data_IF_179493529488
#
_entry.id   IF_179493529488
#
_cell.length_a   1.000
_cell.length_b   1.000
_cell.length_c   1.000
_cell.angle_alpha   90.00
_cell.angle_beta   90.00
_cell.angle_gamma   90.00
#
_symmetry.space_group_name_H-M   'P 1'
#
loop_
_entity.id
_entity.type
_entity.pdbx_description
1 polymer ?
#
# COMPACT_ATOMS: atom_id res chain seq x y z
N UNK A 1 1.84 2.54 8.74
CA UNK A 1 1.94 3.83 7.79
C UNK A 1 3.43 4.15 7.75
N UNK A 2 3.89 4.01 6.28
CA UNK A 2 4.61 3.97 5.67
C UNK A 2 5.04 5.45 4.94
N UNK A 3 6.34 5.85 5.29
CA UNK A 3 6.75 7.17 4.98
C UNK A 3 8.13 7.36 4.12
N UNK A 4 7.74 8.25 2.94
CA UNK A 4 9.15 8.70 2.27
C UNK A 4 9.71 9.78 2.08
N UNK A 5 10.66 10.10 2.33
CA UNK A 5 11.46 11.48 2.72
C UNK A 5 12.14 11.58 1.27
N UNK A 6 11.38 12.61 0.43
CA UNK A 6 12.00 12.38 -0.82
C UNK A 6 12.25 14.28 -0.71
N UNK A 7 13.46 14.43 -1.64
CA UNK A 7 14.53 15.55 -1.73
C UNK A 7 13.81 15.64 -3.20
N UNK A 8 13.59 16.89 -4.33
CA UNK A 8 13.25 17.10 -5.33
C UNK A 8 13.34 18.80 -5.74
N UNK A 9 13.22 19.21 -6.92
CA UNK A 9 13.74 20.66 -7.19
C UNK A 9 12.41 21.01 -7.78
N UNK A 10 11.60 22.34 -7.06
CA UNK A 10 10.25 22.74 -7.66
C UNK A 10 10.23 23.14 -8.76
N UNK A 11 9.18 23.48 -9.37
CA UNK A 11 8.74 24.04 -10.41
C UNK A 11 9.50 25.93 -10.43
N UNK A 12 9.73 26.25 -9.09
CA UNK A 12 10.29 27.78 -8.99
C UNK A 12 11.78 27.78 -9.12
N UNK A 13 12.26 26.22 -9.00
CA UNK A 13 13.54 26.00 -9.25
C UNK A 13 14.27 25.90 -7.43
N UNK A 14 13.21 26.06 -7.00
CA UNK A 14 13.27 25.88 -5.34
C UNK A 14 13.96 23.83 -4.46
N UNK A 15 14.88 23.74 -4.14
CA UNK A 15 14.91 22.78 -3.53
C UNK A 15 13.95 22.36 -2.59
N UNK A 16 13.59 21.05 -2.44
CA UNK A 16 12.48 20.70 -1.33
C UNK A 16 12.81 19.32 -0.84
N UNK A 17 12.44 18.81 0.34
CA UNK A 17 12.87 17.69 1.23
C UNK A 17 11.49 17.65 2.09
N UNK A 18 11.00 16.92 1.99
CA UNK A 18 9.10 16.89 1.95
C UNK A 18 9.03 15.11 2.43
N UNK A 19 8.07 14.67 3.63
CA UNK A 19 7.72 13.62 3.92
C UNK A 19 6.10 13.20 3.15
N UNK A 20 6.37 11.81 2.80
CA UNK A 20 4.94 11.71 2.15
C UNK A 20 5.14 10.66 2.71
N UNK A 21 3.59 10.29 2.68
CA UNK A 21 2.83 9.09 3.76
C UNK A 21 1.55 8.80 2.78
N UNK A 22 2.17 6.84 3.36
CA UNK A 22 1.57 5.71 2.68
C UNK A 22 0.85 4.98 3.82
N UNK A 23 -0.30 4.59 3.17
CA UNK A 23 -1.02 3.25 4.38
C UNK A 23 -2.45 2.87 4.28
N UNK A 24 -2.76 1.67 3.49
CA UNK A 24 -3.63 1.24 3.49
C UNK A 24 -4.30 0.63 5.08
N UNK A 25 -6.03 0.71 5.34
CA UNK A 25 -6.18 0.37 6.30
C UNK A 25 -6.52 -0.98 6.41
N UNK A 26 -6.65 -2.06 7.40
CA UNK A 26 -7.26 -3.45 7.17
C UNK A 26 -8.40 -3.02 6.73
N UNK A 27 -9.55 -2.06 6.65
CA UNK A 27 -10.77 -1.92 6.20
C UNK A 27 -10.59 -1.82 4.73
N UNK A 28 -9.50 -0.70 4.27
CA UNK A 28 -9.08 -0.81 2.95
C UNK A 28 -8.61 -1.81 2.04
N UNK A 29 -7.70 -2.83 3.02
CA UNK A 29 -7.58 -4.06 2.32
C UNK A 29 -8.45 -5.16 2.37
N UNK A 30 -8.97 -5.02 3.33
CA UNK A 30 -10.39 -5.61 3.13
C UNK A 30 -11.52 -5.42 1.90
N UNK A 31 -12.05 -4.14 1.76
CA UNK A 31 -12.77 -3.82 0.44
C UNK A 31 -11.52 -4.34 -0.38
N UNK A 32 -10.72 -4.10 -1.00
CA UNK A 32 -9.96 -4.04 -2.47
C UNK A 32 -9.75 -5.64 -2.16
N UNK A 33 -9.65 -6.40 -1.44
CA UNK A 33 -9.54 -7.95 -1.74
C UNK A 33 -10.72 -8.46 -1.59
N UNK A 34 -12.38 -7.88 -1.40
CA UNK A 34 -13.38 -8.67 -2.00
C UNK A 34 -13.77 -7.87 -3.12
N UNK A 35 -13.35 -6.47 -3.60
CA UNK A 35 -13.54 -5.99 -4.90
C UNK A 35 -12.47 -6.60 -6.31
N UNK A 36 -11.59 -7.69 -5.70
CA UNK A 36 -11.18 -8.25 -6.64
C UNK A 36 -11.22 -9.59 -7.29
N UNK A 37 -11.23 -10.54 -8.67
CA UNK A 37 -11.48 -11.57 -8.60
C UNK A 37 -10.18 -12.40 -8.05
N UNK A 38 -10.73 -13.40 -7.71
CA UNK A 38 -9.58 -14.06 -6.32
C UNK A 38 -8.66 -13.16 -5.55
N UNK A 39 -9.18 -12.30 -4.90
CA UNK A 39 -8.73 -11.59 -3.83
C UNK A 39 -7.25 -10.82 -4.36
N UNK A 40 -7.22 -9.75 -3.55
CA UNK A 40 -6.02 -8.64 -3.43
C UNK A 40 -4.27 -9.92 -3.78
N UNK A 41 -3.85 -10.66 -3.70
CA UNK A 41 -3.46 -11.42 -3.65
C UNK A 41 -3.26 -12.34 -4.65
N UNK A 42 -3.70 -13.14 -4.89
CA UNK A 42 -4.04 -13.64 -6.60
C UNK A 42 -4.18 -12.48 -7.19
N UNK A 43 -4.94 -11.53 -7.49
CA UNK A 43 -4.97 -10.39 -8.30
C UNK A 43 -3.60 -9.87 -8.63
N UNK A 44 -2.60 -9.36 -7.51
CA UNK A 44 -0.87 -9.40 -7.61
C UNK A 44 -0.72 -10.08 -8.48
N UNK A 45 -0.85 -11.66 -7.85
CA UNK A 45 0.11 -12.54 -8.72
C UNK A 45 -0.32 -12.42 -10.37
N UNK A 46 -1.31 -12.65 -10.61
CA UNK A 46 -1.81 -12.69 -11.69
C UNK A 46 -1.43 -12.02 -12.76
N UNK A 47 -1.05 -10.53 -12.12
CA UNK A 47 -0.69 -9.47 -12.96
C UNK A 47 0.96 -9.64 -12.88
N UNK A 48 1.56 -9.80 -12.52
CA UNK A 48 3.22 -10.09 -12.34
C UNK A 48 3.10 -11.51 -13.01
N UNK A 49 2.40 -12.44 -12.97
CA UNK A 49 2.55 -13.77 -13.99
C UNK A 49 2.07 -13.22 -15.63
N UNK A 50 1.14 -12.33 -15.49
CA UNK A 50 0.66 -12.20 -17.52
C UNK A 50 2.08 -11.36 -17.82
N UNK A 51 3.05 -11.20 -17.19
CA UNK A 51 4.33 -9.66 -17.79
C UNK A 51 3.42 -8.97 -18.59
N UNK A 52 2.70 -8.34 -18.66
CA UNK A 52 1.85 -7.36 -19.39
C UNK A 52 2.64 -5.82 -18.45
N UNK A 53 3.56 -5.49 -18.94
CA UNK A 53 4.38 -4.60 -17.88
C UNK A 53 3.38 -3.21 -17.98
N UNK A 54 2.70 -2.52 -18.82
CA UNK A 54 1.64 -1.81 -18.74
C UNK A 54 0.57 -1.47 -17.99
N UNK A 55 0.26 -3.08 -17.82
CA UNK A 55 -0.88 -3.53 -16.61
C UNK A 55 -0.39 -3.69 -15.18
N UNK A 56 0.46 -3.91 -15.10
CA UNK A 56 1.63 -4.13 -14.36
C UNK A 56 1.43 -2.48 -13.20
N UNK A 57 2.08 -1.87 -14.18
CA UNK A 57 2.40 -0.51 -14.02
C UNK A 57 1.18 0.49 -13.32
N UNK A 58 0.06 0.33 -14.36
CA UNK A 58 -1.05 0.77 -14.24
C UNK A 58 -1.95 0.20 -12.51
N UNK A 59 -1.64 -1.32 -12.08
CA UNK A 59 -1.86 -1.63 -10.40
C UNK A 59 -1.33 -1.49 -9.85
N UNK A 60 0.18 -1.43 -9.82
CA UNK A 60 0.94 -0.81 -8.74
C UNK A 60 0.83 0.91 -8.91
N UNK A 61 0.34 1.42 -9.62
CA UNK A 61 -0.12 3.03 -9.10
C UNK A 61 -1.36 2.71 -8.62
N UNK A 62 -2.49 2.41 -8.56
CA UNK A 62 -3.61 2.51 -8.32
C UNK A 62 -3.66 1.98 -7.08
N UNK A 63 -2.80 1.08 -6.72
CA UNK A 63 -2.63 0.84 -4.98
C UNK A 63 -1.46 1.93 -4.49
N UNK A 64 -0.33 2.17 -4.82
CA UNK A 64 0.49 3.36 -3.96
C UNK A 64 -0.81 4.73 -4.05
N UNK A 65 -1.15 5.00 -5.11
CA UNK A 65 -2.26 6.47 -4.87
C UNK A 65 -3.18 6.04 -3.67
N UNK A 66 -3.84 4.97 -4.07
CA UNK A 66 -4.61 4.60 -2.66
C UNK A 66 -4.07 4.55 -1.66
N UNK A 67 -3.12 4.22 -1.20
CA UNK A 67 -2.41 3.97 -0.06
C UNK A 67 -2.05 5.79 0.29
N UNK A 68 -1.87 6.54 -0.65
CA UNK A 68 -1.47 8.14 -0.06
C UNK A 68 -2.43 8.98 0.42
N UNK A 69 -1.84 9.29 1.48
CA UNK A 69 -2.69 10.80 2.09
C UNK A 69 -2.00 12.14 3.08
N UNK A 70 -2.40 12.77 3.34
CA UNK A 70 -1.69 13.63 4.31
C UNK A 70 -2.49 13.33 5.66
N UNK A 71 -1.12 13.41 6.31
CA UNK A 71 -1.38 13.37 8.05
C UNK A 71 -1.82 14.50 8.30
N UNK A 72 -2.99 14.31 8.80
CA UNK A 72 -3.15 15.86 9.85
C UNK A 72 -2.57 16.24 11.25
N UNK A 73 -2.38 17.41 11.07
CA UNK A 73 -1.21 17.47 12.32
C UNK A 73 -1.63 17.20 13.61
N UNK A 74 -3.14 17.02 13.95
CA UNK A 74 -3.64 16.13 15.01
C UNK A 74 -2.76 14.74 15.23
N UNK A 75 -2.56 14.07 13.84
CA UNK A 75 -2.30 12.40 13.42
C UNK A 75 -2.92 11.75 13.89
N UNK A 76 -4.74 12.24 13.60
CA UNK A 76 -5.77 11.22 13.64
C UNK A 76 -6.02 10.43 12.76
N UNK A 77 -5.59 11.24 11.25
CA UNK A 77 -6.05 11.08 10.02
C UNK A 77 -5.06 10.97 9.32
N UNK A 78 -4.97 9.97 8.28
CA UNK A 78 -4.18 10.18 7.11
C UNK A 78 -5.85 10.16 5.66
N UNK A 79 -5.72 12.05 5.67
CA UNK A 79 -6.72 12.62 4.28
C UNK A 79 -6.32 11.69 3.26
N UNK A 80 -7.41 10.83 2.93
CA UNK A 80 -7.00 10.23 1.47
C UNK A 80 -8.20 11.16 0.60
N UNK A 81 -7.99 11.29 -1.05
CA UNK A 81 -8.71 11.12 -1.68
C UNK A 81 -8.37 11.91 -3.66
N UNK A 82 -9.00 11.46 -4.41
CA UNK A 82 -8.84 12.17 -5.85
C UNK A 82 -7.73 13.12 -5.75
N UNK A 83 -8.52 14.23 -5.40
CA UNK A 83 -7.73 15.12 -4.86
C UNK A 83 -6.58 15.80 -4.93
N UNK A 84 -6.10 15.10 -3.58
CA UNK A 84 -5.15 14.85 -3.28
C UNK A 84 -3.95 13.93 -3.50
N UNK A 85 -4.58 12.87 -4.39
CA UNK A 85 -4.10 11.83 -5.34
C UNK A 85 -3.31 12.39 -6.03
N UNK A 86 -4.11 13.00 -6.84
CA UNK A 86 -3.58 14.14 -8.01
C UNK A 86 -2.76 14.83 -7.72
N UNK A 87 -2.93 16.17 -6.86
CA UNK A 87 -2.50 17.00 -6.54
C UNK A 87 -0.59 16.42 -6.16
N UNK A 88 -0.95 15.23 -5.54
CA UNK A 88 0.64 14.19 -5.84
C UNK A 88 1.53 13.56 -7.18
N UNK A 89 0.43 13.72 -7.61
CA UNK A 89 0.84 12.62 -9.29
C UNK A 89 1.26 13.98 -9.77
N UNK A 90 0.96 15.17 -9.85
CA UNK A 90 1.27 16.30 -10.35
C UNK A 90 2.32 17.10 -9.97
N UNK A 91 2.94 16.31 -8.60
CA UNK A 91 4.20 17.17 -7.91
C UNK A 91 5.66 16.51 -8.70
N UNK A 92 6.83 16.96 -8.32
CA UNK A 92 8.43 16.62 -8.46
C UNK A 92 8.26 15.33 -7.80
N UNK A 93 7.81 15.45 -6.70
CA UNK A 93 7.86 14.51 -5.28
C UNK A 93 7.87 12.96 -6.00
N UNK A 94 6.44 12.88 -7.04
CA UNK A 94 5.96 12.09 -7.66
C UNK A 94 7.09 11.50 -8.73
N UNK A 95 7.76 12.15 -9.23
CA UNK A 95 8.06 11.85 -10.26
C UNK A 95 9.62 10.96 -10.25
N UNK A 96 10.29 11.81 -8.70
CA UNK A 96 11.07 11.18 -8.22
C UNK A 96 11.03 9.40 -7.80
N UNK A 97 9.64 9.53 -7.04
CA UNK A 97 9.08 8.24 -6.22
C UNK A 97 9.18 7.06 -7.44
N UNK A 98 8.47 7.66 -8.64
CA UNK A 98 7.99 6.72 -9.92
C UNK A 98 9.22 6.25 -10.10
N UNK A 99 10.13 7.21 -10.68
CA UNK A 99 11.66 6.82 -11.02
C UNK A 99 11.90 5.69 -10.03
N UNK A 100 12.31 5.92 -8.87
CA UNK A 100 12.83 5.07 -8.11
C UNK A 100 12.23 3.20 -7.85
N UNK A 101 11.06 3.86 -7.95
CA UNK A 101 10.35 2.31 -8.15
C UNK A 101 10.34 1.75 -9.63
N UNK A 102 10.43 2.08 -10.66
CA UNK A 102 10.01 1.65 -12.08
C UNK A 102 11.08 1.89 -12.74
N UNK A 103 12.42 2.48 -12.80
CA UNK A 103 12.79 2.93 -13.46
C UNK A 103 14.84 2.97 -12.88
N UNK A 104 14.95 2.47 -11.59
CA UNK A 104 15.77 2.52 -10.87
C UNK A 104 16.89 0.95 -11.56
N UNK A 105 15.91 0.57 -11.95
CA UNK A 105 16.92 -0.61 -12.50
C UNK A 105 16.94 -2.15 -11.18
N UNK A 106 15.93 -1.55 -10.43
CA UNK A 106 15.98 -2.49 -8.94
C UNK A 106 14.25 -2.88 -9.58
N UNK A 107 14.54 -4.54 -9.95
CA UNK A 107 13.23 -5.42 -10.15
C UNK A 107 12.53 -5.43 -8.97
N UNK A 108 12.95 -5.30 -7.22
CA UNK A 108 11.90 -5.59 -6.60
C UNK A 108 11.59 -4.08 -5.70
N UNK A 109 11.83 -3.04 -5.95
CA UNK A 109 11.73 -1.62 -6.11
C UNK A 109 9.91 -1.42 -5.47
N UNK A 110 8.87 -1.91 -6.57
CA UNK A 110 7.72 -1.44 -6.55
C UNK A 110 6.86 -2.83 -5.27
N UNK A 111 7.97 -3.59 -5.54
CA UNK A 111 6.90 -5.00 -4.62
C UNK A 111 7.11 -4.53 -3.54
N UNK A 112 8.72 -3.99 -3.36
CA UNK A 112 9.24 -3.49 -1.85
C UNK A 112 8.31 -2.69 -1.58
N UNK A 113 8.10 -1.79 -1.66
CA UNK A 113 7.35 -0.30 -1.42
C UNK A 113 5.34 -0.81 -1.21
N UNK A 114 5.04 -1.79 -2.19
CA UNK A 114 3.68 -2.36 -1.45
C UNK A 114 3.58 -3.40 -0.19
N UNK A 115 4.72 -4.07 0.19
CA UNK A 115 4.63 -4.41 1.51
C UNK A 115 4.89 -3.69 2.08
N UNK A 116 5.37 -2.63 2.25
CA UNK A 116 5.68 -1.68 3.31
C UNK A 116 4.22 -0.67 3.48
N UNK A 117 3.27 -0.46 2.88
CA UNK A 117 2.34 0.26 2.85
C UNK A 117 1.16 -0.19 2.96
N UNK A 118 1.07 -1.75 2.78
CA UNK A 118 0.21 -2.65 3.46
C UNK A 118 1.14 -2.95 5.01
N UNK A 119 0.12 -2.51 5.62
CA UNK A 119 -0.18 -3.26 7.27
C UNK A 119 0.79 -4.81 6.99
N UNK A 120 1.51 -5.16 7.19
CA UNK A 120 2.59 -6.02 7.31
C UNK A 120 1.12 -6.67 8.20
N UNK A 121 0.26 -7.61 7.74
CA UNK A 121 -0.27 -8.86 8.75
C UNK A 121 0.78 -9.25 9.11
N UNK A 122 1.64 -9.14 10.15
CA UNK A 122 2.36 -9.20 10.94
C UNK A 122 1.53 -8.50 12.33
N UNK A 123 0.11 -9.39 12.39
CA UNK A 123 0.35 -10.15 13.86
C UNK A 123 -1.35 -11.09 14.08
N UNK A 124 -1.80 -10.88 12.67
CA UNK A 124 -3.36 -11.53 12.56
C UNK A 124 -3.50 -13.26 12.17
N UNK A 125 -2.31 -13.66 11.59
CA UNK A 125 -2.16 -14.96 11.90
C UNK A 125 -1.46 -15.99 12.28
N UNK A 126 -0.74 -15.36 13.43
CA UNK A 126 0.04 -15.92 15.16
C UNK A 126 -1.64 -15.80 15.93
N UNK A 127 -2.35 -14.70 16.00
CA UNK A 127 -3.44 -14.80 16.78
C UNK A 127 -4.85 -16.01 16.39
N UNK A 128 -4.67 -15.85 14.67
CA UNK A 128 -6.09 -16.67 14.41
C UNK A 128 -6.18 -17.93 14.70
N UNK A 129 -4.72 -18.67 14.63
CA UNK A 129 -4.09 -20.06 15.42
C UNK A 129 -4.52 -19.89 16.79
N UNK A 130 -4.12 -19.36 18.16
CA UNK A 130 -4.54 -19.16 19.51
C UNK A 130 -5.68 -19.17 19.64
N UNK A 131 -6.53 -18.53 18.67
CA UNK A 131 -7.89 -18.60 18.82
C UNK A 131 -9.03 -19.83 18.68
N UNK A 132 -8.68 -20.05 17.99
CA UNK A 132 -9.30 -21.52 17.19
C UNK A 132 -9.31 -22.55 18.16
N UNK A 133 -8.02 -22.80 18.80
CA UNK A 133 -7.94 -23.93 19.82
C UNK A 133 -8.64 -23.75 20.93
N UNK A 134 -9.28 -22.76 21.59
CA UNK A 134 -10.27 -22.57 23.03
C UNK A 134 -11.59 -22.58 22.56
N UNK A 135 -11.99 -23.09 21.06
CA UNK A 135 -13.89 -23.00 21.01
C UNK A 135 -13.59 -25.01 20.93
N UNK A 136 -12.50 -25.74 20.70
CA UNK A 136 -12.54 -27.34 20.83
C UNK A 136 -12.40 -27.72 21.97
N UNK A 137 -12.20 -27.38 22.88
CA UNK A 137 -11.74 -27.72 24.05
C UNK A 137 -13.62 -27.75 25.63
N UNK A 138 -13.80 -27.28 24.57
CA UNK A 138 -15.60 -26.29 25.73
C UNK A 138 -16.91 -27.60 25.34
N UNK A 139 -16.63 -28.18 23.78
CA UNK A 139 -18.11 -28.63 23.37
C UNK A 139 -18.02 -30.12 23.32
N UNK A 140 -17.20 -31.04 23.86
CA UNK A 140 -17.01 -32.26 24.19
C UNK A 140 -17.21 -33.44 25.63
N UNK A 141 -17.84 -32.94 26.33
CA UNK A 141 -18.16 -33.66 27.35
C UNK A 141 -19.61 -33.28 27.69
N UNK A 142 -20.11 -34.20 26.98
CA UNK A 142 -22.15 -34.64 27.61
C UNK A 142 -21.66 -35.91 26.84
N UNK A 143 -22.39 -36.78 28.10
CA UNK A 143 -23.18 -38.57 27.96
C UNK A 143 -22.31 -39.15 27.65
#
# INVERSE_FOLDING_TARGET
MHKETITYVDFNGTERTEDHYFNLSKTEITELEVSMPGGLAEYLMGIVNAKNVPEIMASFKKIILSAYGIKSADGRRLEKGEEISKAFTESPAYDVLFQRLFLSGDVNAASDFINAIIPQIKDDAAQSAAENKNLTVVSGTAQ
#
